data_IF_575492063902
#
_entry.id   IF_575492063902
#
_cell.length_a   1.000
_cell.length_b   1.000
_cell.length_c   1.000
_cell.angle_alpha   90.00
_cell.angle_beta   90.00
_cell.angle_gamma   90.00
#
_symmetry.space_group_name_H-M   'P 1'
#
loop_
_entity.id
_entity.type
_entity.pdbx_description
1 polymer ?
#
# COMPACT_ATOMS: atom_id res chain seq x y z
N UNK A 1 -23.56 17.92 3.67
CA UNK A 1 -23.04 16.23 3.90
C UNK A 1 -21.64 16.21 3.51
N UNK A 2 -20.75 15.93 4.54
CA UNK A 2 -19.55 15.44 4.71
C UNK A 2 -19.31 14.46 3.84
N UNK A 3 -17.86 14.10 2.79
CA UNK A 3 -17.61 12.72 2.74
C UNK A 3 -16.33 12.98 3.48
N UNK A 4 -16.79 11.84 4.35
CA UNK A 4 -15.01 11.01 4.92
C UNK A 4 -13.99 10.50 3.61
N UNK A 5 -13.54 10.98 3.91
CA UNK A 5 -11.52 9.82 3.05
C UNK A 5 -10.51 10.08 3.83
N UNK A 6 -9.85 9.46 3.60
CA UNK A 6 -8.23 9.22 3.51
C UNK A 6 -7.25 8.76 2.59
N UNK A 7 -6.42 9.24 2.92
CA UNK A 7 -4.89 9.15 1.96
C UNK A 7 -4.18 8.81 2.88
N UNK A 8 -3.34 7.20 2.52
CA UNK A 8 -1.79 6.54 3.00
C UNK A 8 -0.56 7.00 2.17
N UNK A 9 -0.03 7.73 2.52
CA UNK A 9 1.31 8.18 2.04
C UNK A 9 2.69 7.20 1.99
N UNK A 10 3.10 6.45 1.45
CA UNK A 10 4.42 5.71 1.89
C UNK A 10 5.81 6.39 1.79
N UNK A 11 6.50 7.03 2.18
CA UNK A 11 7.90 7.64 1.80
C UNK A 11 8.81 6.76 1.40
N UNK A 12 9.91 7.12 0.19
CA UNK A 12 10.79 5.69 -0.51
C UNK A 12 9.99 4.32 -1.27
N UNK A 13 8.46 4.33 -1.39
CA UNK A 13 8.28 3.23 -2.12
C UNK A 13 8.15 3.95 -3.49
N UNK A 14 8.09 2.84 -4.64
CA UNK A 14 7.56 3.11 -6.25
C UNK A 14 6.15 2.27 -6.48
N UNK A 15 5.85 2.33 -7.86
CA UNK A 15 4.80 1.16 -7.98
C UNK A 15 4.85 -0.32 -7.69
N UNK A 16 3.70 -1.02 -7.51
CA UNK A 16 3.91 -2.42 -7.04
C UNK A 16 4.59 -2.79 -5.89
N UNK A 17 4.83 -2.32 -4.77
CA UNK A 17 5.27 -2.12 -3.81
C UNK A 17 4.82 -3.13 -2.81
N UNK A 18 3.48 -3.24 -3.26
CA UNK A 18 2.65 -4.71 -2.16
C UNK A 18 3.09 -5.78 -2.83
N UNK A 19 3.45 -6.01 -4.36
CA UNK A 19 4.10 -7.55 -5.17
C UNK A 19 5.42 -7.82 -4.89
N UNK A 20 5.50 -8.56 -4.18
CA UNK A 20 7.27 -9.80 -3.93
C UNK A 20 7.56 -9.63 -4.78
N UNK A 21 7.59 -9.99 -5.91
CA UNK A 21 8.16 -10.45 -7.59
C UNK A 21 8.40 -9.34 -8.39
N UNK A 22 8.07 -7.62 -7.64
CA UNK A 22 8.43 -6.60 -8.27
C UNK A 22 9.60 -6.39 -8.60
N UNK A 23 10.41 -6.50 -8.41
CA UNK A 23 11.99 -6.32 -8.34
C UNK A 23 12.48 -7.38 -9.69
N UNK A 24 11.51 -8.48 -9.98
CA UNK A 24 12.23 -9.55 -11.37
C UNK A 24 11.92 -8.58 -12.70
N UNK A 25 11.30 -7.50 -12.60
CA UNK A 25 10.89 -6.65 -13.79
C UNK A 25 12.12 -5.93 -14.47
N UNK A 26 13.33 -6.08 -13.21
CA UNK A 26 14.72 -5.13 -13.55
C UNK A 26 14.35 -3.78 -13.45
N UNK A 27 13.40 -3.56 -13.44
CA UNK A 27 12.98 -1.47 -13.50
C UNK A 27 12.92 -1.16 -11.71
N UNK A 28 13.56 -1.51 -10.70
CA UNK A 28 13.59 -1.28 -9.46
C UNK A 28 13.51 0.11 -9.24
N UNK A 29 13.63 1.54 -9.95
CA UNK A 29 13.17 3.06 -10.11
C UNK A 29 12.25 3.23 -10.40
N UNK A 30 10.87 2.67 -10.76
CA UNK A 30 10.09 2.65 -11.00
C UNK A 30 8.69 1.24 -10.39
N UNK A 31 9.59 0.55 -10.46
CA UNK A 31 8.67 -1.08 -9.88
C UNK A 31 9.34 -1.45 -9.04
N UNK A 32 9.26 -1.50 -7.88
CA UNK A 32 9.99 -2.17 -6.02
C UNK A 32 9.22 -2.58 -5.05
N UNK A 33 9.15 -3.85 -4.89
CA UNK A 33 8.60 -4.70 -3.25
C UNK A 33 9.31 -3.49 -2.52
N UNK A 34 8.06 -3.58 -1.34
CA UNK A 34 8.69 -2.63 -0.15
C UNK A 34 7.78 -3.55 0.79
N UNK A 35 8.26 -4.55 1.70
CA UNK A 35 7.92 -5.53 2.48
C UNK A 35 7.06 -4.59 3.50
N UNK A 36 7.79 -3.51 3.99
CA UNK A 36 7.28 -2.41 5.64
C UNK A 36 5.93 -1.56 5.37
N UNK A 37 5.78 -0.75 3.70
CA UNK A 37 4.87 -0.45 2.91
C UNK A 37 3.81 -1.23 2.89
N UNK A 38 3.79 -2.43 2.64
CA UNK A 38 3.28 -3.99 2.17
C UNK A 38 2.69 -3.83 3.35
N UNK A 39 2.97 -4.36 4.59
CA UNK A 39 2.35 -5.07 5.28
C UNK A 39 1.71 -3.52 6.27
N UNK A 40 1.97 -2.56 6.51
CA UNK A 40 1.52 -1.55 6.63
C UNK A 40 -0.26 -0.96 5.89
N UNK A 41 0.06 -0.57 4.54
CA UNK A 41 -1.00 -0.97 3.99
C UNK A 41 -2.25 -1.93 3.92
N UNK A 42 -1.76 -2.74 4.35
CA UNK A 42 -2.58 -4.42 4.18
C UNK A 42 -3.31 -3.99 5.55
N UNK A 43 -2.54 -3.74 6.63
CA UNK A 43 -3.32 -3.01 8.07
C UNK A 43 -4.33 -2.26 8.23
N UNK A 44 -4.07 -1.28 7.18
CA UNK A 44 -5.02 -0.07 7.05
C UNK A 44 -5.66 -0.15 6.54
N UNK A 45 -6.21 -1.39 5.29
CA UNK A 45 -7.20 -1.39 4.40
C UNK A 45 -8.35 -2.82 5.82
N UNK A 46 -7.65 -3.45 6.58
CA UNK A 46 -8.34 -4.52 6.94
C UNK A 46 -8.50 -3.00 8.39
N UNK A 47 -8.56 -2.37 8.98
CA UNK A 47 -8.86 -1.63 9.72
C UNK A 47 -10.27 -1.07 9.14
N UNK A 48 -9.77 -0.56 7.79
CA UNK A 48 -10.88 0.18 7.37
C UNK A 48 -12.21 -0.55 6.76
N UNK A 49 -11.92 -1.98 6.21
CA UNK A 49 -12.95 -2.52 6.44
C UNK A 49 -13.42 -3.48 7.77
N UNK A 50 -13.03 -3.55 8.90
CA UNK A 50 -13.08 -3.42 10.15
C UNK A 50 -14.33 -2.06 10.64
N UNK A 51 -14.00 -1.33 10.07
CA UNK A 51 -14.87 0.11 10.36
C UNK A 51 -16.07 -0.15 9.70
N UNK A 52 -16.02 -0.16 8.49
CA UNK A 52 -17.33 0.19 7.89
C UNK A 52 -18.23 -1.16 7.55
N UNK A 53 -17.75 -2.68 8.05
CA UNK A 53 -18.41 -3.67 8.09
C UNK A 53 -18.85 -4.57 9.58
N UNK A 54 -18.15 -3.47 10.51
CA UNK A 54 -18.47 -4.26 12.01
C UNK A 54 -20.49 -4.00 12.47
#
# INVERSE_FOLDING_TARGET
MFITWQMDLYGGVVHSFTNPDADEAGRTHISRYNAKAAARSWATMRAFFDEIFA
#
